data_IF_733577876150
#
_entry.id   IF_733577876150
#
_cell.length_a   1.000
_cell.length_b   1.000
_cell.length_c   1.000
_cell.angle_alpha   90.00
_cell.angle_beta   90.00
_cell.angle_gamma   90.00
#
_symmetry.space_group_name_H-M   'P 1'
#
loop_
_entity.id
_entity.type
_entity.pdbx_description
1 polymer ?
#
# COMPACT_ATOMS: atom_id res chain seq x y z
N UNK A 1 -9.68 12.25 7.11
CA UNK A 1 -9.59 11.06 7.72
C UNK A 1 -7.98 10.52 7.49
N UNK A 2 -7.80 8.76 8.22
CA UNK A 2 -6.73 8.49 8.83
C UNK A 2 -6.32 7.32 7.58
N UNK A 3 -7.10 6.89 7.06
CA UNK A 3 -6.64 5.83 5.91
C UNK A 3 -8.02 6.06 5.01
N UNK A 4 -8.07 5.72 3.68
CA UNK A 4 -8.95 5.40 3.04
C UNK A 4 -9.68 3.97 3.12
N UNK A 5 -7.94 2.97 3.22
CA UNK A 5 -8.19 1.79 3.74
C UNK A 5 -8.03 1.41 5.15
N UNK A 6 -8.60 0.47 6.12
CA UNK A 6 -8.50 -0.13 6.81
C UNK A 6 -8.19 -1.88 7.27
N UNK A 7 -7.58 -2.54 7.31
CA UNK A 7 -7.73 -4.01 8.18
C UNK A 7 -7.06 -3.96 9.32
N UNK A 8 -8.06 -3.98 10.59
CA UNK A 8 -8.33 -4.19 11.66
C UNK A 8 -8.24 -5.06 12.82
N UNK A 9 -7.78 -5.48 13.75
CA UNK A 9 -8.39 -6.58 14.94
C UNK A 9 -7.22 -6.48 16.07
N UNK A 10 -8.12 -7.26 16.84
CA UNK A 10 -7.24 -7.49 18.43
C UNK A 10 -5.95 -7.80 18.04
N UNK A 11 -4.48 -7.02 18.42
CA UNK A 11 -3.51 -7.36 18.09
C UNK A 11 -2.84 -8.43 18.95
N UNK A 12 -3.36 -8.42 19.90
CA UNK A 12 -2.82 -9.65 21.20
C UNK A 12 -3.60 -10.70 21.80
N UNK A 13 -5.10 -10.81 21.00
CA UNK A 13 -6.26 -11.36 21.04
C UNK A 13 -5.99 -12.74 21.37
N UNK A 14 -6.31 -13.52 22.61
CA UNK A 14 -6.01 -14.95 23.02
C UNK A 14 -4.97 -15.54 23.63
N UNK A 15 -4.43 -14.28 24.44
CA UNK A 15 -3.10 -14.61 25.55
C UNK A 15 -1.86 -14.58 24.74
N UNK A 16 -0.56 -14.88 24.95
CA UNK A 16 0.40 -14.92 24.51
C UNK A 16 1.10 -15.72 23.87
N UNK A 17 0.14 -16.46 22.59
CA UNK A 17 0.51 -16.98 21.56
C UNK A 17 0.47 -16.17 20.53
N UNK A 18 1.48 -16.17 19.36
CA UNK A 18 1.33 -15.52 18.24
C UNK A 18 0.36 -16.28 17.21
N UNK A 19 -0.07 -17.74 17.02
CA UNK A 19 -1.26 -18.21 16.94
C UNK A 19 -2.52 -17.73 17.21
N UNK A 20 -2.53 -17.45 17.83
CA UNK A 20 -3.82 -17.58 18.60
C UNK A 20 -4.11 -15.77 18.34
N UNK A 21 -3.40 -14.28 18.37
CA UNK A 21 -3.08 -13.48 17.87
C UNK A 21 -3.74 -13.26 16.46
N UNK A 22 -3.30 -14.12 15.38
CA UNK A 22 -3.34 -14.41 14.34
C UNK A 22 -4.87 -14.64 13.67
N UNK A 23 -5.88 -15.85 14.82
CA UNK A 23 -7.07 -16.07 14.61
C UNK A 23 -7.90 -15.40 15.17
N UNK A 24 -7.50 -14.13 16.29
CA UNK A 24 -7.90 -12.88 16.48
C UNK A 24 -8.26 -11.79 15.78
N UNK A 25 -6.86 -11.43 14.98
CA UNK A 25 -6.80 -10.35 14.21
C UNK A 25 -7.30 -10.80 12.67
N UNK A 26 -7.98 -9.63 12.22
CA UNK A 26 -8.40 -9.62 10.85
C UNK A 26 -7.42 -10.60 9.40
N UNK A 27 -8.42 -11.51 8.98
CA UNK A 27 -7.76 -12.50 8.46
C UNK A 27 -8.36 -13.00 7.08
N UNK A 28 -7.71 -13.50 6.14
CA UNK A 28 -8.56 -13.87 5.05
C UNK A 28 -9.21 -12.80 4.16
N UNK A 29 -8.87 -11.69 3.76
CA UNK A 29 -9.49 -10.49 3.36
C UNK A 29 -8.74 -10.30 2.22
N UNK A 30 -9.46 -9.64 0.76
CA UNK A 30 -9.17 -9.51 -0.63
C UNK A 30 -9.88 -7.95 -0.40
N UNK A 31 -9.01 -7.12 -0.84
CA UNK A 31 -9.21 -6.38 -2.04
C UNK A 31 -8.76 -5.92 -2.66
N UNK A 32 -9.71 -5.95 -3.65
CA UNK A 32 -9.47 -5.45 -5.41
C UNK A 32 -10.08 -5.11 -6.06
N UNK A 33 -9.34 -4.37 -6.82
CA UNK A 33 -10.01 -3.61 -8.06
C UNK A 33 -10.49 -2.03 -7.47
N UNK A 34 -9.87 -1.36 -6.44
CA UNK A 34 -10.23 -0.12 -5.77
C UNK A 34 -9.41 1.00 -6.48
N UNK A 35 -10.23 1.88 -6.48
CA UNK A 35 -9.24 3.44 -6.56
C UNK A 35 -9.36 3.71 -5.29
N UNK A 36 -8.06 3.82 -4.93
CA UNK A 36 -7.44 4.48 -3.70
C UNK A 36 -6.65 5.69 -3.78
N UNK A 37 -7.46 6.99 -3.61
CA UNK A 37 -6.41 8.22 -4.10
C UNK A 37 -6.97 9.77 -3.08
N UNK A 38 -5.91 10.48 -3.31
CA UNK A 38 -6.60 12.03 -3.26
C UNK A 38 -6.59 11.89 -1.55
N UNK A 39 -6.26 11.44 -0.42
CA UNK A 39 -6.44 11.44 0.91
C UNK A 39 -6.04 12.72 1.43
N UNK A 40 -7.02 13.16 1.99
CA UNK A 40 -6.52 14.70 2.33
C UNK A 40 -5.34 14.89 2.87
N UNK A 41 -4.69 15.57 2.55
CA UNK A 41 -3.06 16.03 3.45
C UNK A 41 -3.13 16.75 4.58
N UNK A 42 -3.90 17.69 5.02
CA UNK A 42 -3.92 18.53 6.12
C UNK A 42 -5.71 18.43 6.59
N UNK A 43 -6.42 16.95 6.31
CA UNK A 43 -7.56 16.77 6.92
C UNK A 43 -7.57 17.14 7.96
N UNK A 44 -9.02 17.52 9.13
CA UNK A 44 -8.75 17.55 10.62
C UNK A 44 -8.73 16.18 11.32
N UNK A 45 -7.82 16.11 11.56
CA UNK A 45 -6.75 14.74 12.32
C UNK A 45 -6.20 15.73 13.39
N UNK A 46 -6.18 15.04 14.72
CA UNK A 46 -5.29 14.94 15.41
C UNK A 46 -3.72 15.15 15.57
N UNK A 47 -3.31 13.98 14.75
CA UNK A 47 -2.12 14.17 14.51
C UNK A 47 -1.48 14.57 13.64
N UNK A 48 -1.73 15.89 12.84
CA UNK A 48 -1.48 16.46 12.03
C UNK A 48 -1.83 16.23 10.67
N UNK A 49 -0.75 16.13 9.38
CA UNK A 49 -0.90 15.36 8.33
C UNK A 49 -0.64 14.56 8.22
N UNK A 50 -1.85 14.28 7.09
CA UNK A 50 -2.55 12.30 6.60
C UNK A 50 -1.96 12.20 5.19
N UNK A 51 -3.16 12.18 4.35
CA UNK A 51 -3.08 11.49 3.15
C UNK A 51 -2.95 10.04 2.89
N UNK A 52 -3.55 9.30 3.01
CA UNK A 52 -2.78 7.76 3.43
C UNK A 52 -3.64 6.93 2.70
N UNK A 53 -3.31 5.64 2.35
CA UNK A 53 -3.65 4.86 1.23
C UNK A 53 -4.64 3.72 2.23
N UNK A 54 -3.62 2.73 2.48
CA UNK A 54 -4.03 1.28 3.19
C UNK A 54 -3.36 1.20 4.21
N UNK A 55 -4.13 0.76 5.24
CA UNK A 55 -3.47 0.20 6.74
C UNK A 55 -3.58 -1.49 6.91
N UNK A 56 -2.79 -2.35 6.58
CA UNK A 56 -2.49 -3.49 7.32
C UNK A 56 -2.53 -3.76 8.69
N UNK A 57 -2.64 -3.62 9.95
CA UNK A 57 -2.55 -4.01 11.01
C UNK A 57 -1.76 -5.23 12.08
N UNK A 58 -1.33 -4.98 12.61
CA UNK A 58 -0.09 -6.38 13.10
C UNK A 58 -1.02 -7.38 13.03
N UNK A 59 -0.16 -8.57 12.87
CA UNK A 59 -0.93 -10.17 12.84
C UNK A 59 -1.91 -10.18 12.05
N UNK A 60 -2.41 -9.20 11.18
CA UNK A 60 -3.47 -9.56 10.44
C UNK A 60 -2.63 -10.37 9.10
N UNK A 61 -3.82 -11.78 8.87
CA UNK A 61 -2.94 -12.56 8.07
C UNK A 61 -4.04 -13.14 6.91
N UNK A 62 -3.44 -13.73 5.63
CA UNK A 62 -3.81 -14.24 4.39
C UNK A 62 -4.58 -12.66 3.68
N UNK A 63 -4.20 -11.82 3.52
CA UNK A 63 -4.66 -10.60 3.15
C UNK A 63 -3.99 -10.51 1.44
N UNK A 64 -4.81 -10.05 0.84
CA UNK A 64 -4.47 -10.03 -0.79
C UNK A 64 -5.09 -8.64 -1.54
N UNK A 65 -3.71 -7.90 -1.71
CA UNK A 65 -4.39 -6.71 -2.68
C UNK A 65 -3.87 -6.78 -4.36
N UNK A 66 -5.42 -7.12 -4.67
CA UNK A 66 -5.01 -7.13 -5.78
C UNK A 66 -5.50 -6.29 -7.25
N UNK A 67 -4.85 -5.56 -7.80
CA UNK A 67 -5.22 -4.90 -8.94
C UNK A 67 -6.41 -3.58 -8.53
N UNK A 68 -5.51 -2.99 -7.41
CA UNK A 68 -5.94 -1.56 -6.89
C UNK A 68 -4.95 -0.80 -7.54
N UNK A 69 -5.60 0.69 -7.70
CA UNK A 69 -4.76 1.82 -8.07
C UNK A 69 -5.01 2.54 -6.91
N UNK A 70 -3.37 2.92 -6.87
CA UNK A 70 -3.16 4.02 -5.39
C UNK A 70 -2.66 5.31 -6.20
N UNK A 71 -3.47 6.67 -5.63
CA UNK A 71 -2.68 7.51 -6.27
C UNK A 71 -2.39 8.80 -5.68
N UNK A 72 -1.66 9.78 -5.89
CA UNK A 72 -1.61 10.94 -5.07
C UNK A 72 -1.90 10.82 -3.53
N UNK A 73 -1.46 9.45 -2.78
CA UNK A 73 -1.61 9.24 -1.34
C UNK A 73 -0.36 9.57 -1.27
N UNK A 74 -0.16 10.67 -0.06
CA UNK A 74 1.54 10.51 0.39
C UNK A 74 1.88 9.81 1.05
N UNK A 75 1.30 8.45 1.62
CA UNK A 75 2.33 7.33 1.81
C UNK A 75 1.01 6.30 2.77
N UNK A 76 1.57 5.17 2.72
CA UNK A 76 0.98 3.78 2.50
C UNK A 76 -0.12 3.41 1.67
N UNK A 77 1.02 3.06 0.85
CA UNK A 77 -0.14 2.45 -0.58
C UNK A 77 0.80 0.90 -1.14
N UNK A 78 0.51 -0.06 0.38
CA UNK A 78 -0.13 -0.02 1.85
C UNK A 78 0.80 0.18 2.95
N UNK A 79 1.03 0.29 3.39
CA UNK A 79 1.54 -0.12 5.02
C UNK A 79 1.21 -1.75 5.61
N UNK A 80 1.94 -2.30 5.61
CA UNK A 80 1.56 -3.26 6.58
C UNK A 80 2.36 -3.17 7.89
N UNK A 81 1.71 -3.50 8.70
CA UNK A 81 2.60 -3.38 10.12
C UNK A 81 2.91 -5.04 10.53
N UNK A 82 3.48 -5.19 12.15
CA UNK A 82 4.32 -5.79 12.55
C UNK A 82 3.71 -7.02 12.62
N UNK A 83 4.48 -8.36 12.04
CA UNK A 83 3.48 -9.76 12.37
C UNK A 83 2.76 -9.97 11.02
N UNK A 84 2.52 -9.36 9.68
CA UNK A 84 1.41 -9.38 8.85
C UNK A 84 2.01 -10.29 7.81
N UNK A 85 0.79 -11.12 7.74
CA UNK A 85 1.21 -11.88 6.17
C UNK A 85 0.19 -11.44 5.03
N UNK A 86 1.12 -11.08 4.10
CA UNK A 86 -0.08 -10.25 2.73
C UNK A 86 0.92 -10.64 1.64
N UNK A 87 -0.17 -10.55 0.82
CA UNK A 87 0.15 -10.37 -0.47
C UNK A 87 -0.08 -8.80 -1.30
N UNK A 88 0.90 -8.17 -2.42
CA UNK A 88 -0.05 -7.35 -3.00
C UNK A 88 0.36 -7.85 -4.59
N UNK A 89 -0.72 -7.59 -5.44
CA UNK A 89 -0.55 -8.86 -6.66
C UNK A 89 -0.82 -7.47 -7.32
N UNK A 90 -0.09 -7.12 -9.17
CA UNK A 90 -0.76 -6.40 -9.80
C UNK A 90 -1.61 -4.82 -9.33
N UNK A 91 -0.94 -4.00 -8.60
CA UNK A 91 -1.77 -2.74 -7.80
C UNK A 91 -0.85 -1.84 -8.80
N UNK A 92 -0.88 -0.75 -9.15
CA UNK A 92 -0.70 0.41 -9.91
C UNK A 92 -0.42 1.69 -8.41
N UNK A 93 0.72 1.99 -8.58
CA UNK A 93 1.00 3.02 -7.43
C UNK A 93 1.57 4.42 -8.17
N UNK A 94 0.90 5.57 -8.38
CA UNK A 94 1.06 6.51 -8.80
C UNK A 94 1.40 7.51 -8.32
N UNK A 95 2.51 8.58 -8.35
CA UNK A 95 2.46 9.82 -7.29
C UNK A 95 2.40 9.44 -5.60
N UNK A 96 2.89 8.43 -5.11
CA UNK A 96 3.23 8.64 -3.60
C UNK A 96 3.97 10.21 -3.08
N UNK A 97 3.52 10.14 -2.13
CA UNK A 97 4.83 11.71 -1.73
C UNK A 97 5.72 11.00 -1.07
N UNK A 98 5.76 10.49 0.08
CA UNK A 98 7.02 9.88 0.80
C UNK A 98 7.25 8.45 0.79
N UNK A 99 6.48 7.52 0.84
CA UNK A 99 6.15 6.29 0.81
C UNK A 99 5.54 5.62 0.05
N UNK A 100 5.63 4.77 -1.15
CA UNK A 100 4.85 4.20 -1.50
C UNK A 100 4.67 2.38 -0.77
N UNK A 101 4.71 1.69 -0.98
CA UNK A 101 4.79 0.30 0.16
C UNK A 101 5.73 0.30 1.29
N UNK A 102 5.25 -0.11 2.04
CA UNK A 102 6.04 0.28 3.48
C UNK A 102 5.89 -0.87 4.65
N UNK A 103 6.95 -1.69 5.70
CA UNK A 103 6.57 -2.70 6.73
C UNK A 103 6.92 -1.66 7.81
N UNK A 104 6.23 -1.36 9.19
CA UNK A 104 6.73 -0.96 10.29
C UNK A 104 6.21 -1.92 11.29
N UNK A 105 7.04 -2.41 12.10
CA UNK A 105 6.84 -2.94 13.58
C UNK A 105 7.07 -2.03 14.56
N UNK A 106 6.30 -1.37 14.92
CA UNK A 106 6.35 0.07 16.28
C UNK A 106 6.86 -0.90 17.75
N UNK A 107 7.60 -0.90 18.20
CA UNK A 107 8.44 -1.50 19.37
C UNK A 107 7.24 -0.87 20.47
N UNK A 108 7.18 -0.15 20.75
CA UNK A 108 6.11 -0.08 22.52
C UNK A 108 4.78 0.19 21.53
N UNK A 109 3.99 -0.14 20.56
CA UNK A 109 3.14 -0.43 20.43
C UNK A 109 2.92 -2.47 20.30
N UNK A 110 3.90 -3.22 20.63
CA UNK A 110 3.92 -3.97 21.05
C UNK A 110 3.74 -4.62 22.30
N UNK A 111 4.00 -3.88 23.26
CA UNK A 111 3.69 -3.94 24.95
C UNK A 111 4.46 -4.81 25.38
N UNK A 112 6.09 -5.02 25.01
CA UNK A 112 6.92 -6.19 25.22
C UNK A 112 6.69 -7.75 25.10
N UNK A 113 5.77 -7.94 24.13
CA UNK A 113 5.02 -9.37 23.45
C UNK A 113 6.70 -9.18 22.57
N UNK A 114 6.94 -10.44 22.08
CA UNK A 114 8.38 -10.86 20.85
C UNK A 114 7.34 -10.59 19.72
N UNK A 115 8.44 -9.73 18.87
CA UNK A 115 8.17 -9.16 17.72
C UNK A 115 8.18 -10.28 16.81
N UNK A 116 7.31 -10.50 15.85
CA UNK A 116 6.87 -11.46 14.74
C UNK A 116 7.11 -10.77 13.59
N UNK A 117 8.12 -11.87 12.96
CA UNK A 117 8.50 -11.37 11.76
C UNK A 117 7.30 -11.28 10.77
N UNK A 118 7.54 -10.24 9.50
CA UNK A 118 6.30 -10.05 8.85
C UNK A 118 6.64 -10.85 7.87
N UNK A 119 5.56 -11.26 7.05
CA UNK A 119 5.79 -12.22 5.54
C UNK A 119 4.96 -11.76 3.87
N UNK A 120 5.96 -10.80 3.37
CA UNK A 120 5.06 -10.13 2.71
C UNK A 120 5.24 -10.58 1.12
N UNK A 121 4.61 -10.79 -0.13
CA UNK A 121 5.17 -10.69 -1.37
C UNK A 121 4.64 -9.74 -1.80
N UNK A 122 5.35 -8.99 -2.98
CA UNK A 122 5.01 -8.24 -4.07
C UNK A 122 5.41 -8.66 -5.16
N UNK A 123 4.15 -9.05 -6.11
CA UNK A 123 4.44 -9.26 -7.41
C UNK A 123 3.95 -8.85 -9.06
N UNK A 124 4.60 -8.62 -9.55
CA UNK A 124 3.40 -7.57 -11.06
C UNK A 124 2.98 -6.39 -10.50
N UNK A 125 3.46 -5.54 -9.72
CA UNK A 125 3.47 -4.04 -9.19
C UNK A 125 3.90 -2.83 -10.23
N UNK A 126 3.70 -2.06 -9.79
CA UNK A 126 4.25 -1.02 -10.97
C UNK A 126 3.99 0.08 -9.75
N UNK A 127 5.31 0.80 -9.67
CA UNK A 127 5.62 2.18 -9.19
C UNK A 127 5.98 3.53 -10.34
N UNK A 128 5.01 4.49 -10.23
CA UNK A 128 5.64 5.63 -11.06
C UNK A 128 5.18 6.28 -10.22
N UNK A 129 6.78 7.59 -10.14
CA UNK A 129 6.86 8.59 -9.42
C UNK A 129 5.71 9.82 -10.19
N UNK A 130 5.52 10.52 -9.51
CA UNK A 130 4.66 11.85 -10.18
C UNK A 130 5.27 13.40 -9.35
N UNK A 131 4.64 14.59 -9.44
CA UNK A 131 5.20 15.53 -9.20
C UNK A 131 5.37 15.79 -7.36
N UNK A 132 4.37 15.14 -6.64
CA UNK A 132 4.81 15.51 -5.46
C UNK A 132 5.97 14.03 -4.52
N UNK A 133 6.09 12.71 -5.90
CA UNK A 133 6.95 12.28 -5.08
C UNK A 133 8.38 12.42 -4.60
N UNK A 134 8.85 12.09 -3.40
CA UNK A 134 10.06 12.47 -3.08
C UNK A 134 11.37 12.09 -4.01
N UNK A 135 12.22 12.42 -5.08
CA UNK A 135 13.15 11.66 -5.52
C UNK A 135 13.54 10.76 -5.08
N UNK A 136 14.14 9.38 -5.79
CA UNK A 136 14.57 7.97 -5.20
C UNK A 136 13.61 7.31 -4.61
N UNK A 137 12.21 7.78 -4.43
CA UNK A 137 11.31 6.66 -3.03
C UNK A 137 11.21 5.42 -4.14
N UNK A 138 11.32 4.57 -3.25
CA UNK A 138 11.50 2.96 -3.48
C UNK A 138 10.22 2.72 -3.82
N UNK A 139 9.92 1.15 -4.25
CA UNK A 139 8.96 0.67 -4.02
C UNK A 139 8.68 0.25 -2.58
N UNK A 140 9.13 -0.35 -2.07
CA UNK A 140 9.42 -0.86 -0.68
C UNK A 140 10.15 -0.25 0.01
N UNK A 141 9.79 -0.03 1.35
CA UNK A 141 10.95 0.87 2.50
C UNK A 141 10.53 0.11 3.76
N UNK A 142 11.22 -0.50 4.12
CA UNK A 142 11.58 -1.02 5.95
C UNK A 142 11.97 0.23 6.85
N UNK A 143 10.96 -0.01 7.65
CA UNK A 143 11.22 0.79 9.02
C UNK A 143 10.25 -0.03 10.00
N UNK A 144 10.77 0.44 11.55
CA UNK A 144 10.42 0.04 12.86
C UNK A 144 11.92 -0.83 13.07
N UNK A 145 10.98 -1.86 14.37
CA UNK A 145 11.87 -2.88 15.22
C UNK A 145 11.66 -3.96 14.94
N UNK A 146 11.10 -4.55 13.32
CA UNK A 146 10.75 -5.93 13.26
C UNK A 146 11.12 -6.73 12.00
N UNK A 147 11.89 -7.76 11.69
CA UNK A 147 12.26 -8.21 10.36
C UNK A 147 10.71 -8.73 9.34
N UNK A 148 11.01 -8.68 8.63
CA UNK A 148 10.36 -9.26 7.60
C UNK A 148 10.82 -9.94 6.33
N UNK A 149 10.25 -11.37 6.36
CA UNK A 149 10.42 -12.11 5.23
C UNK A 149 9.54 -11.26 3.52
N UNK A 150 10.56 -10.82 2.69
CA UNK A 150 9.92 -10.21 1.67
C UNK A 150 10.24 -10.94 0.17
N UNK A 151 9.15 -11.05 -0.68
CA UNK A 151 9.29 -12.14 -1.65
C UNK A 151 9.24 -10.98 -3.05
N UNK A 152 9.72 -10.48 -3.97
CA UNK A 152 10.05 -9.70 -4.81
C UNK A 152 9.95 -10.69 -6.10
N UNK A 153 8.95 -10.41 -6.90
CA UNK A 153 8.94 -11.47 -8.33
C UNK A 153 7.83 -10.01 -9.73
N UNK A 154 9.21 -9.47 -10.49
CA UNK A 154 8.31 -8.34 -11.67
C UNK A 154 7.51 -7.53 -11.32
N UNK A 155 7.67 -6.64 -10.44
CA UNK A 155 8.14 -5.50 -10.04
C UNK A 155 8.36 -4.17 -10.85
N UNK A 156 7.72 -3.27 -11.48
CA UNK A 156 8.90 -2.11 -12.02
C UNK A 156 8.39 -0.73 -11.21
N UNK A 157 9.68 -0.25 -10.89
CA UNK A 157 9.55 0.87 -9.95
C UNK A 157 10.15 2.38 -11.02
N UNK A 158 9.96 3.15 -11.26
CA UNK A 158 10.29 4.18 -12.40
C UNK A 158 9.96 5.24 -11.92
N UNK A 159 10.81 6.38 -11.78
CA UNK A 159 10.70 7.78 -11.81
C UNK A 159 9.95 8.84 -12.79
N UNK A 160 9.51 9.92 -12.75
CA UNK A 160 8.85 10.76 -13.29
C UNK A 160 9.19 10.76 -14.88
N UNK A 161 10.28 10.16 -14.98
CA UNK A 161 11.35 10.30 -16.54
C UNK A 161 11.17 9.02 -16.66
N UNK A 162 10.92 7.90 -16.08
CA UNK A 162 10.63 6.21 -16.79
C UNK A 162 12.24 5.64 -16.27
N UNK A 163 12.69 6.57 -15.49
CA UNK A 163 14.25 5.79 -15.20
C UNK A 163 13.71 4.87 -14.35
N UNK A 164 14.77 4.17 -13.96
CA UNK A 164 14.60 2.99 -12.73
C UNK A 164 14.90 3.53 -11.52
N UNK A 165 14.17 3.54 -10.21
CA UNK A 165 14.54 3.24 -8.83
C UNK A 165 14.37 1.91 -8.31
N UNK A 166 15.09 2.32 -6.87
CA UNK A 166 15.31 0.93 -6.02
C UNK A 166 13.97 0.33 -5.68
N UNK A 167 14.00 -0.92 -5.79
CA UNK A 167 13.24 -1.37 -5.33
C UNK A 167 12.71 -1.77 -4.23
N UNK A 168 14.46 -1.47 -3.15
CA UNK A 168 13.77 -1.62 -1.57
C UNK A 168 15.01 -0.66 -1.20
N UNK A 169 13.99 0.16 0.06
CA UNK A 169 14.80 0.78 0.91
C UNK A 169 14.48 1.19 2.51
N UNK A 170 15.01 2.06 3.53
CA UNK A 170 14.64 2.35 4.74
C UNK A 170 14.45 3.79 4.75
N UNK A 171 13.28 3.95 5.76
CA UNK A 171 13.29 5.14 5.98
C UNK A 171 13.21 4.82 7.55
N UNK A 172 13.69 4.28 8.14
CA UNK A 172 13.95 4.48 9.76
C UNK A 172 15.66 3.75 9.77
N UNK A 173 15.90 4.05 11.15
CA UNK A 173 17.28 3.43 11.50
C UNK A 173 17.07 1.87 12.50
N UNK A 174 17.45 1.12 12.23
CA UNK A 174 17.24 0.25 13.23
C UNK A 174 18.06 -1.40 13.02
N UNK A 175 17.89 -2.48 14.03
CA UNK A 175 18.12 -3.55 13.22
C UNK A 175 17.57 -4.24 12.12
N UNK A 176 15.98 -4.15 12.23
CA UNK A 176 15.45 -4.87 11.87
C UNK A 176 15.76 -5.10 10.21
N UNK A 177 15.46 -6.31 10.02
CA UNK A 177 15.99 -6.95 8.38
C UNK A 177 14.87 -6.99 7.35
N UNK A 178 15.73 -6.81 6.01
CA UNK A 178 14.82 -7.63 5.22
C UNK A 178 15.59 -8.82 4.65
N UNK A 179 14.39 -9.78 5.12
CA UNK A 179 15.22 -11.29 4.60
C UNK A 179 14.29 -12.07 3.65
N UNK A 180 15.02 -12.61 2.63
CA UNK A 180 14.56 -13.89 1.43
C UNK A 180 13.26 -14.80 1.92
N UNK A 181 12.27 -14.15 1.44
CA UNK A 181 11.08 -15.30 1.68
C UNK A 181 11.57 -16.89 1.51
N UNK A 182 11.52 -17.39 2.51
CA UNK A 182 11.60 -19.10 1.51
C UNK A 182 10.31 -19.48 1.01
N UNK A 183 9.08 -19.33 1.40
CA UNK A 183 7.63 -19.42 1.26
C UNK A 183 7.40 -18.28 0.45
N UNK A 184 6.90 -17.70 -0.45
CA UNK A 184 6.07 -16.45 -0.61
C UNK A 184 4.38 -16.71 -0.33
N UNK A 185 4.20 -15.49 0.40
CA UNK A 185 2.63 -15.40 1.57
C UNK A 185 1.85 -14.86 -0.06
N UNK A 186 1.53 -15.85 -1.10
CA UNK A 186 1.13 -15.79 -2.19
C UNK A 186 -0.07 -16.97 -2.51
N UNK A 187 -1.37 -16.62 -2.46
CA UNK A 187 -2.23 -17.42 -2.50
C UNK A 187 -1.69 -18.57 -4.27
N UNK A 188 -2.11 -20.03 -4.01
CA UNK A 188 -1.52 -20.73 -5.23
C UNK A 188 -2.71 -20.07 -6.33
N UNK A 189 -2.52 -20.19 -7.61
CA UNK A 189 -2.83 -20.28 -8.60
C UNK A 189 -3.45 -19.19 -9.03
N UNK A 190 -2.54 -17.88 -8.42
CA UNK A 190 -3.44 -16.30 -9.07
C UNK A 190 -2.95 -16.23 -10.05
N UNK A 191 -3.71 -15.59 -10.82
CA UNK A 191 -3.14 -14.94 -12.15
C UNK A 191 -2.77 -14.04 -11.75
N UNK A 192 -1.06 -13.21 -12.48
CA UNK A 192 -0.72 -12.53 -12.46
C UNK A 192 -0.30 -11.72 -13.54
N UNK A 193 -0.70 -10.53 -13.93
CA UNK A 193 -0.08 -10.01 -15.22
C UNK A 193 1.44 -9.74 -15.04
N UNK A 194 1.91 -9.34 -16.44
CA UNK A 194 3.55 -8.80 -16.32
C UNK A 194 3.14 -7.54 -16.03
N UNK A 195 4.09 -6.99 -15.43
CA UNK A 195 4.35 -5.64 -14.81
C UNK A 195 4.03 -4.58 -15.82
N UNK A 196 4.88 -4.89 -16.89
CA UNK A 196 4.87 -4.08 -18.20
C UNK A 196 3.61 -4.11 -18.61
N UNK A 197 2.01 -4.90 -18.42
CA UNK A 197 1.23 -4.70 -19.19
C UNK A 197 0.32 -3.98 -18.16
N UNK A 198 0.92 -4.01 -16.54
CA UNK A 198 -0.44 -3.19 -15.87
C UNK A 198 -1.50 -1.99 -16.11
N UNK A 199 -0.08 -0.87 -16.37
CA UNK A 199 -0.38 0.51 -16.32
C UNK A 199 -1.78 0.02 -17.54
N UNK A 200 -1.82 -0.34 -18.68
CA UNK A 200 -2.49 -0.39 -19.50
C UNK A 200 -4.27 -1.06 -19.09
N UNK A 201 -3.92 -2.15 -18.49
CA UNK A 201 -4.83 -2.73 -17.97
C UNK A 201 -5.62 -2.76 -16.42
N UNK A 202 -4.73 -1.64 -15.64
CA UNK A 202 -5.88 -1.64 -14.25
C UNK A 202 -6.34 -0.30 -14.72
N UNK A 203 -6.31 1.06 -15.51
CA UNK A 203 -7.26 1.59 -15.97
C UNK A 203 -8.74 1.50 -16.17
N UNK A 204 -8.62 0.31 -16.99
CA UNK A 204 -9.75 -0.33 -17.38
C UNK A 204 -10.69 -0.91 -16.26
N UNK A 205 -10.46 -1.28 -15.49
CA UNK A 205 -10.51 -2.62 -14.32
C UNK A 205 -10.79 -2.04 -13.24
N UNK A 206 -10.42 -0.89 -12.50
CA UNK A 206 -10.02 -0.24 -11.07
C UNK A 206 -11.55 0.27 -11.13
N UNK A 207 -11.90 0.66 -9.67
CA UNK A 207 -12.59 1.09 -9.20
C UNK A 207 -14.11 0.36 -9.40
N UNK A 208 -15.14 0.56 -9.11
CA UNK A 208 -16.46 -0.66 -7.90
C UNK A 208 -17.60 -0.07 -9.63
N UNK A 209 -17.12 0.75 -10.37
CA UNK A 209 -18.35 0.47 -11.65
C UNK A 209 -17.72 1.21 -12.78
N UNK A 210 -16.09 0.13 -13.87
CA UNK A 210 -15.57 0.96 -14.20
C UNK A 210 -16.08 1.20 -15.85
N UNK A 211 -17.50 0.79 -15.60
CA UNK A 211 -18.51 1.20 -17.28
C UNK A 211 -19.31 2.34 -16.76
N UNK A 212 -19.15 3.10 -15.53
CA UNK A 212 -19.95 3.86 -14.89
C UNK A 212 -19.47 4.57 -14.04
N UNK A 213 -18.76 5.29 -14.16
CA UNK A 213 -17.71 6.18 -13.62
C UNK A 213 -17.77 7.91 -13.68
N UNK A 214 -17.45 8.65 -12.81
CA UNK A 214 -18.29 9.58 -12.36
C UNK A 214 -16.97 10.06 -12.50
N UNK A 215 -17.02 11.72 -12.85
CA UNK A 215 -16.12 12.51 -13.28
C UNK A 215 -14.93 12.60 -12.00
N UNK A 216 -15.18 12.46 -11.34
CA UNK A 216 -13.61 12.49 -9.98
C UNK A 216 -13.12 10.83 -10.34
N UNK A 217 -13.69 9.85 -10.77
CA UNK A 217 -12.64 8.87 -11.23
C UNK A 217 -12.17 9.33 -12.28
N UNK A 218 -12.97 9.86 -13.71
CA UNK A 218 -12.47 10.22 -14.91
C UNK A 218 -11.17 11.03 -14.70
N UNK A 219 -11.41 12.23 -13.68
CA UNK A 219 -10.14 13.27 -13.51
C UNK A 219 -8.93 12.27 -13.21
N UNK A 220 -9.43 11.57 -12.59
CA UNK A 220 -8.17 10.98 -11.67
C UNK A 220 -7.49 10.13 -12.76
N UNK A 221 -8.43 9.38 -13.25
CA UNK A 221 -7.65 8.05 -14.61
C UNK A 221 -6.88 8.88 -16.28
N UNK A 222 -7.32 10.09 -15.91
CA UNK A 222 -7.02 10.80 -16.98
C UNK A 222 -5.25 11.57 -16.26
N UNK A 223 -5.79 11.94 -14.80
CA UNK A 223 -4.29 12.55 -14.67
C UNK A 223 -3.35 11.55 -14.33
N UNK A 224 -4.00 10.21 -14.03
CA UNK A 224 -2.71 9.30 -13.70
C UNK A 224 -2.11 9.18 -15.50
N UNK A 225 -2.65 8.61 -16.36
CA UNK A 225 -2.57 8.51 -18.21
C UNK A 225 -1.76 9.33 -18.40
N UNK A 226 -1.70 10.76 -18.07
CA UNK A 226 -0.49 12.07 -18.09
C UNK A 226 0.29 12.31 -17.21
N UNK A 227 0.43 11.54 -15.98
CA UNK A 227 1.28 11.50 -15.26
C UNK A 227 1.45 13.30 -14.29
N UNK A 228 0.33 13.60 -14.11
CA UNK A 228 -0.02 14.88 -13.59
C UNK A 228 -0.73 14.19 -12.05
N UNK A 229 -1.82 14.79 -11.70
CA UNK A 229 -2.07 14.64 -10.35
C UNK A 229 -1.12 15.42 -9.18
N UNK A 230 -2.18 15.62 -8.27
CA UNK A 230 -1.70 15.91 -6.70
C UNK A 230 -1.83 15.41 -5.65
N UNK A 231 -0.80 15.65 -4.46
CA UNK A 231 -1.85 15.49 -2.86
C UNK A 231 -2.77 16.88 -2.70
N UNK A 232 -3.84 16.57 -2.18
CA UNK A 232 -4.67 17.37 -1.91
C UNK A 232 -4.59 17.88 -0.48
N UNK A 233 -4.80 19.11 0.07
CA UNK A 233 -5.46 19.95 1.12
C UNK A 233 -6.90 20.08 1.01
N UNK A 234 -7.66 19.59 -0.10
CA UNK A 234 -9.08 20.24 0.21
C UNK A 234 -9.97 19.31 -1.20
N UNK A 235 -10.90 18.75 -1.07
CA UNK A 235 -11.56 18.32 -1.89
C UNK A 235 -11.74 19.36 -3.45
N UNK A 236 -12.06 21.02 -3.72
CA UNK A 236 -11.61 21.44 -4.32
C UNK A 236 -10.95 21.80 -5.02
N UNK A 237 -9.58 20.96 -4.94
CA UNK A 237 -8.29 21.27 -5.46
C UNK A 237 -8.61 20.00 -6.50
N UNK A 238 -9.65 19.01 -6.89
CA UNK A 238 -10.09 17.84 -7.30
C UNK A 238 -11.58 18.65 -8.05
N UNK A 239 -12.24 17.58 -8.75
CA UNK A 239 -13.47 17.32 -8.94
C UNK A 239 -14.42 17.95 -8.11
N UNK A 240 -13.89 18.52 -6.47
CA UNK A 240 -14.72 18.47 -5.89
C UNK A 240 -15.88 16.94 -5.17
N UNK A 241 -16.88 17.73 -4.20
CA UNK A 241 -17.68 16.85 -3.77
C UNK A 241 -19.12 16.49 -5.54
N UNK A 242 -19.57 15.27 -5.66
CA UNK A 242 -20.69 15.13 -6.52
C UNK A 242 -21.67 15.71 -6.54
N UNK A 243 -22.45 16.31 -6.94
CA UNK A 243 -23.25 17.14 -7.08
C UNK A 243 -24.43 15.91 -7.80
N UNK A 244 -25.46 16.33 -6.53
CA UNK A 244 -26.37 14.93 -6.30
C UNK A 244 -27.81 15.96 -7.55
#
# INVERSE_FOLDING_TARGET
TDENLSISGPRFGGGNDPAAWRRHASHTITYSHNLVYEGLAHAVHAKGEHSKGTLVHDNSTGVLLLGNLYASNRERNALFKGGVHAAMVNNLIVNPGTRAVHYNLVAHEWQGHAHQTGRLALVGNVLRHGPDTRPGTPLFMLGGAGDVELHLADNLALDAFGQAVPTVGRYTSGAARVLDAVVPALPPRLPVLPASQLEDSIVGVAGARPWDRDEADLLLLSDVAEGRGQIIDSETQSSGYPRH
#
